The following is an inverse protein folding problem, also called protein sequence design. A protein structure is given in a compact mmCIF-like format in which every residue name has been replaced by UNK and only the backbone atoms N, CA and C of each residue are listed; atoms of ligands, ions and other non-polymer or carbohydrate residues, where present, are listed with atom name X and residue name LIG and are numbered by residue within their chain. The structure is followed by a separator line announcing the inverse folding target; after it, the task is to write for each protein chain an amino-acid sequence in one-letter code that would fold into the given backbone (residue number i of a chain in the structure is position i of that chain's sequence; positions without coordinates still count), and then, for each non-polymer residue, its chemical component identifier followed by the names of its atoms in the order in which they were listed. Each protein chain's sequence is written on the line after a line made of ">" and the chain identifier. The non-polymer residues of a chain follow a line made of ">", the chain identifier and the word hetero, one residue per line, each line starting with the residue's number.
data_IF_890974008051
#
_entry.id   IF_890974008051
#
_cell.length_a   1.000
_cell.length_b   1.000
_cell.length_c   1.000
_cell.angle_alpha   90.00
_cell.angle_beta   90.00
_cell.angle_gamma   90.00
#
_symmetry.space_group_name_H-M   'P 1'
#
loop_
_entity.id
_entity.type
_entity.pdbx_description
1 polymer ?
#
# COMPACT_ATOMS: atom_id res chain seq x y z
N UNK A 1 -40.92 42.75 16.27
CA UNK A 1 -40.89 41.45 16.53
C UNK A 1 -39.87 40.37 16.18
N UNK A 2 -39.19 39.91 17.19
CA UNK A 2 -37.92 39.10 17.38
C UNK A 2 -37.21 38.53 15.90
N UNK A 3 -35.99 39.12 15.57
CA UNK A 3 -34.68 38.49 14.99
C UNK A 3 -33.81 37.62 15.16
N UNK A 4 -34.35 37.14 16.35
CA UNK A 4 -33.54 36.16 17.43
C UNK A 4 -33.47 34.60 16.87
N UNK A 5 -33.97 34.44 16.04
CA UNK A 5 -33.98 33.07 16.29
C UNK A 5 -34.02 31.81 14.71
N UNK A 6 -33.54 32.95 13.35
CA UNK A 6 -33.25 32.22 12.28
C UNK A 6 -31.85 32.09 11.89
N UNK A 7 -30.92 32.18 12.74
CA UNK A 7 -29.62 32.39 12.49
C UNK A 7 -29.12 31.11 12.99
N UNK A 8 -29.98 29.97 13.69
CA UNK A 8 -29.08 29.13 14.15
C UNK A 8 -29.23 27.86 13.72
N UNK A 9 -29.83 27.46 12.68
CA UNK A 9 -30.41 26.14 11.75
C UNK A 9 -29.73 25.95 10.72
N UNK A 10 -28.57 27.18 10.05
CA UNK A 10 -27.95 27.26 9.09
C UNK A 10 -26.49 26.71 8.70
N UNK A 11 -25.60 26.46 10.35
CA UNK A 11 -24.33 26.00 10.88
C UNK A 11 -24.73 24.44 10.31
N UNK A 12 -25.92 23.47 10.46
CA UNK A 12 -26.06 22.48 10.18
C UNK A 12 -25.40 22.13 8.64
N UNK A 13 -25.08 22.58 7.74
CA UNK A 13 -25.16 22.68 6.39
C UNK A 13 -23.72 21.93 5.81
N UNK A 14 -22.33 22.56 6.68
CA UNK A 14 -21.01 22.28 6.07
C UNK A 14 -20.65 21.46 6.35
N UNK A 15 -20.82 20.23 6.72
CA UNK A 15 -18.96 19.29 7.18
C UNK A 15 -19.32 18.00 6.74
N UNK A 16 -20.13 17.32 5.35
CA UNK A 16 -19.93 16.33 5.45
C UNK A 16 -19.00 16.59 4.43
N UNK A 17 -17.77 15.93 4.85
CA UNK A 17 -16.17 16.11 3.92
C UNK A 17 -16.57 14.88 3.64
N UNK A 18 -17.09 14.59 2.16
CA UNK A 18 -16.71 13.67 1.65
C UNK A 18 -15.41 13.18 1.30
N UNK A 19 -15.18 11.98 1.73
CA UNK A 19 -13.95 11.46 1.51
C UNK A 19 -14.05 10.71 0.03
N UNK A 20 -13.37 12.08 -0.89
CA UNK A 20 -13.24 11.56 -1.72
C UNK A 20 -11.53 10.18 -2.21
N UNK A 21 -12.53 9.22 -2.64
CA UNK A 21 -11.61 7.99 -2.55
C UNK A 21 -10.75 8.91 -3.89
N UNK A 22 -9.98 9.13 -3.70
CA UNK A 22 -8.92 9.51 -5.27
C UNK A 22 -8.86 8.19 -5.66
N UNK A 23 -9.57 8.21 -6.96
CA UNK A 23 -9.58 7.19 -7.64
C UNK A 23 -7.97 7.56 -8.30
N UNK A 24 -6.80 6.97 -8.37
CA UNK A 24 -5.86 7.23 -9.12
C UNK A 24 -5.76 6.68 -10.41
N UNK A 25 -5.46 7.23 -11.25
CA UNK A 25 -5.61 6.82 -12.77
C UNK A 25 -4.67 5.77 -12.67
N UNK A 26 -5.05 4.24 -12.77
CA UNK A 26 -4.31 3.38 -12.87
C UNK A 26 -3.26 2.81 -13.76
N UNK A 27 -2.17 3.53 -13.67
CA UNK A 27 -1.19 3.89 -15.10
C UNK A 27 -0.25 2.72 -14.49
N UNK A 28 0.29 2.15 -15.33
CA UNK A 28 1.57 0.51 -15.07
C UNK A 28 2.75 1.69 -14.72
N UNK A 29 3.48 1.40 -13.73
CA UNK A 29 4.81 1.73 -13.58
C UNK A 29 6.03 1.94 -14.67
N UNK A 30 6.01 2.58 -15.67
CA UNK A 30 7.03 3.00 -15.97
C UNK A 30 8.68 2.86 -15.96
N UNK A 31 9.43 2.23 -16.52
CA UNK A 31 11.02 2.60 -16.17
C UNK A 31 11.89 3.82 -16.76
N UNK A 32 12.28 3.71 -15.43
CA UNK A 32 12.99 5.18 -15.74
C UNK A 32 12.14 6.58 -15.11
N UNK A 33 11.45 6.00 -14.25
CA UNK A 33 10.27 7.06 -13.79
C UNK A 33 10.40 6.15 -11.78
N UNK A 34 10.44 7.07 -11.09
CA UNK A 34 10.22 6.84 -9.94
C UNK A 34 8.98 5.99 -9.43
N UNK A 35 9.11 4.86 -9.09
CA UNK A 35 7.87 4.16 -8.05
C UNK A 35 6.80 4.58 -7.70
N UNK A 36 5.69 4.37 -7.75
CA UNK A 36 4.31 5.21 -6.95
C UNK A 36 4.26 4.48 -5.56
N UNK A 37 4.25 5.34 -4.51
CA UNK A 37 4.41 5.35 -3.24
C UNK A 37 3.72 3.94 -2.96
N UNK A 38 3.29 3.40 -1.83
CA UNK A 38 2.73 2.83 -1.26
C UNK A 38 2.81 2.31 0.23
N UNK A 39 1.77 2.79 1.25
CA UNK A 39 2.12 2.12 2.40
C UNK A 39 0.89 1.02 2.72
N UNK A 40 1.46 -0.03 3.12
CA UNK A 40 -0.24 -1.58 3.20
C UNK A 40 0.61 -1.98 4.30
N UNK A 41 -0.55 -2.90 4.98
CA UNK A 41 -0.49 -3.38 5.66
C UNK A 41 0.00 -4.74 5.69
N UNK A 42 0.69 -5.49 6.85
CA UNK A 42 1.66 -6.52 6.54
C UNK A 42 0.45 -7.65 7.52
N UNK A 43 0.88 -9.19 7.18
CA UNK A 43 0.04 -10.11 7.92
C UNK A 43 0.28 -9.84 9.29
N UNK A 44 1.33 -9.55 9.60
CA UNK A 44 1.25 -9.17 10.79
C UNK A 44 0.54 -8.12 11.66
N UNK A 45 0.46 -7.17 11.40
CA UNK A 45 -0.33 -6.00 10.90
C UNK A 45 0.98 -4.60 11.57
N UNK A 46 1.90 -4.71 10.97
CA UNK A 46 2.75 -3.95 10.87
C UNK A 46 2.22 -3.26 9.34
N UNK A 47 3.07 -1.72 9.44
CA UNK A 47 3.30 -1.00 8.60
C UNK A 47 4.36 -0.90 7.70
N UNK A 48 3.96 -1.27 6.38
CA UNK A 48 5.71 -1.20 5.29
C UNK A 48 5.03 -0.17 4.45
N UNK A 49 5.98 0.67 4.56
CA UNK A 49 5.98 1.48 3.03
C UNK A 49 6.93 1.55 2.07
N UNK A 50 6.98 1.98 0.67
CA UNK A 50 8.31 1.70 -0.35
C UNK A 50 9.24 2.88 0.36
N UNK A 51 9.02 4.23 0.90
CA UNK A 51 10.19 5.09 1.48
C UNK A 51 10.46 4.37 2.39
N UNK A 52 10.09 3.71 3.57
CA UNK A 52 11.01 2.96 4.51
C UNK A 52 11.98 1.99 3.98
N UNK A 53 12.46 2.12 2.42
CA UNK A 53 13.62 1.26 2.00
C UNK A 53 14.44 1.92 0.57
N UNK A 54 14.59 3.73 1.33
CA UNK A 54 15.11 4.25 0.65
C UNK A 54 16.77 4.28 0.81
N UNK A 55 17.65 3.76 -0.29
CA UNK A 55 19.20 3.57 -0.45
C UNK A 55 19.44 2.17 -0.35
N UNK A 56 18.23 1.47 -0.32
CA UNK A 56 18.11 -0.45 -0.97
C UNK A 56 17.64 -0.20 -1.98
N UNK A 57 18.22 -1.19 -2.60
CA UNK A 57 17.22 -2.39 -3.96
C UNK A 57 16.20 -2.48 -2.96
N UNK A 58 15.04 -3.10 -4.15
CA UNK A 58 13.82 -3.50 -3.77
C UNK A 58 13.46 -4.18 -4.95
N UNK A 59 13.42 -5.57 -4.73
CA UNK A 59 11.85 -6.17 -5.58
C UNK A 59 10.80 -6.41 -4.62
N UNK A 60 9.59 -5.65 -5.75
CA UNK A 60 8.84 -6.06 -5.50
C UNK A 60 8.14 -6.83 -6.23
N UNK A 61 7.56 -7.76 -5.71
CA UNK A 61 6.75 -8.56 -6.65
C UNK A 61 5.24 -9.35 -5.92
N UNK A 62 4.32 -9.36 -7.27
CA UNK A 62 2.71 -9.61 -7.22
C UNK A 62 2.29 -10.65 -7.27
N UNK A 63 2.12 -11.50 -6.41
CA UNK A 63 1.08 -12.87 -6.67
C UNK A 63 -0.21 -12.44 -6.16
N UNK A 64 -1.41 -13.44 -7.06
CA UNK A 64 -2.30 -13.84 -7.04
C UNK A 64 -3.09 -13.87 -5.91
N UNK A 65 -2.52 -14.87 -5.05
CA UNK A 65 -3.34 -15.32 -3.69
C UNK A 65 -1.77 -15.91 -2.60
N UNK A 66 -2.17 -15.75 -1.13
CA UNK A 66 -1.69 -16.47 -0.76
C UNK A 66 -1.69 -17.95 -0.15
N UNK A 67 -0.37 -18.54 -0.10
CA UNK A 67 -0.50 -20.14 -0.50
C UNK A 67 -1.43 -20.96 -1.12
N UNK A 68 -0.96 -20.71 -2.47
CA UNK A 68 -1.42 -21.01 -3.88
C UNK A 68 -0.10 -21.64 -4.46
N UNK A 69 -0.22 -22.42 -5.32
CA UNK A 69 1.24 -23.16 -5.63
C UNK A 69 2.13 -22.42 -6.62
N UNK A 70 1.44 -21.49 -7.10
CA UNK A 70 2.82 -20.26 -7.91
C UNK A 70 3.32 -19.58 -6.95
N UNK A 71 2.31 -18.93 -5.78
CA UNK A 71 3.44 -17.97 -4.91
C UNK A 71 4.63 -18.84 -4.14
N UNK A 72 4.15 -20.80 -4.15
CA UNK A 72 4.87 -21.22 -2.80
C UNK A 72 6.20 -21.09 -3.89
N UNK A 73 6.57 -21.06 -5.45
CA UNK A 73 7.88 -21.86 -5.75
C UNK A 73 8.53 -20.33 -6.03
N UNK A 74 8.32 -19.05 -6.38
CA UNK A 74 8.58 -17.67 -6.69
C UNK A 74 9.51 -17.64 -5.17
N UNK A 75 8.77 -16.99 -3.47
CA UNK A 75 8.67 -17.29 -2.57
C UNK A 75 9.93 -17.90 -2.12
N UNK A 76 10.08 -19.63 -2.94
CA UNK A 76 11.14 -20.50 -2.03
C UNK A 76 12.33 -20.36 -2.51
N UNK A 77 12.26 -19.81 -3.52
CA UNK A 77 13.20 -19.60 -4.68
C UNK A 77 14.37 -18.15 -3.84
N UNK A 78 13.39 -17.24 -3.46
CA UNK A 78 13.72 -15.80 -2.66
C UNK A 78 14.29 -16.07 -1.12
N UNK A 79 13.33 -17.18 -0.62
CA UNK A 79 13.67 -17.89 1.06
C UNK A 79 15.12 -18.45 0.67
N UNK A 80 15.18 -18.93 -0.22
CA UNK A 80 16.60 -20.05 -0.55
C UNK A 80 17.93 -18.79 -0.49
N UNK A 81 17.40 -17.70 -1.53
CA UNK A 81 18.89 -17.20 -1.68
C UNK A 81 18.89 -16.00 -0.87
N UNK A 82 17.92 -15.79 0.08
CA UNK A 82 17.78 -14.40 1.08
C UNK A 82 19.29 -13.92 1.44
N UNK A 83 20.20 -14.52 1.54
CA UNK A 83 21.61 -14.08 2.40
C UNK A 83 22.16 -13.56 0.86
N UNK A 84 21.86 -14.00 0.16
CA UNK A 84 22.86 -13.12 -1.73
C UNK A 84 22.21 -11.87 -1.36
N UNK A 85 20.47 -11.44 -1.59
CA UNK A 85 19.90 -10.52 -1.95
C UNK A 85 20.26 -9.80 -0.52
N UNK A 86 20.52 -9.65 0.65
CA UNK A 86 20.48 -9.02 1.73
C UNK A 86 22.21 -8.53 1.67
N UNK A 87 23.00 -9.49 1.29
CA UNK A 87 24.25 -9.57 0.71
C UNK A 87 24.51 -8.07 -0.21
N UNK A 88 23.67 -8.35 -0.77
CA UNK A 88 23.76 -7.16 -2.14
C UNK A 88 22.67 -5.83 -1.44
N UNK A 89 22.35 -5.84 -0.58
CA UNK A 89 21.59 -4.70 0.07
C UNK A 89 20.20 -4.52 -0.97
N UNK A 90 19.42 -5.70 -1.10
CA UNK A 90 18.47 -5.76 -1.82
C UNK A 90 17.36 -6.24 -0.91
N UNK A 91 16.15 -5.57 -0.91
CA UNK A 91 14.88 -6.00 0.14
C UNK A 91 13.90 -6.72 -0.89
N UNK A 92 13.56 -7.81 -0.45
CA UNK A 92 12.35 -8.50 -1.77
C UNK A 92 10.46 -8.25 -0.50
N UNK A 93 10.08 -7.79 -0.87
CA UNK A 93 8.68 -7.79 -0.41
C UNK A 93 7.69 -8.08 -1.60
N UNK A 94 6.84 -9.17 -1.20
CA UNK A 94 5.60 -9.76 -1.73
C UNK A 94 4.47 -9.42 -1.61
N UNK A 95 3.76 -8.45 -2.64
CA UNK A 95 2.47 -8.21 -2.33
C UNK A 95 1.41 -9.22 -2.77
N UNK A 96 0.28 -9.40 -2.78
CA UNK A 96 -1.05 -10.09 -2.66
C UNK A 96 -2.30 -8.91 -2.84
N UNK A 97 -3.31 -9.30 -3.35
CA UNK A 97 -4.47 -8.68 -3.22
C UNK A 97 -5.46 -9.31 -2.26
N UNK A 98 -4.94 -10.18 -1.15
CA UNK A 98 -5.57 -10.55 0.21
C UNK A 98 -5.76 -9.76 1.17
N UNK A 99 -6.07 -9.95 2.14
CA UNK A 99 -6.08 -9.03 3.08
C UNK A 99 -5.30 -9.51 4.23
N UNK A 100 -4.78 -7.99 5.34
CA UNK A 100 -3.59 -8.10 6.18
C UNK A 100 -3.77 -10.05 6.64
N UNK A 101 -5.15 -9.65 7.36
CA UNK A 101 -5.80 -11.23 8.14
C UNK A 101 -6.14 -12.49 7.50
N UNK A 102 -5.86 -12.86 6.02
CA UNK A 102 -6.22 -14.12 5.33
C UNK A 102 -5.44 -14.70 5.74
#
# INVERSE_FOLDING_TARGET
>A
MNIRNTILSVVAGLATLTCMAATEPQTQPEIGKPAPDFSLTTGDGSQVSLKDYRGKWVVLYFYPKDFTSGCTMEAHNFQRDLAKYSDAGVVILGVSVDTAQS
#
